data_IF_956262086413
#
_entry.id   IF_956262086413
#
_cell.length_a   1.000
_cell.length_b   1.000
_cell.length_c   1.000
_cell.angle_alpha   90.00
_cell.angle_beta   90.00
_cell.angle_gamma   90.00
#
_symmetry.space_group_name_H-M   'P 1'
#
loop_
_entity.id
_entity.type
_entity.pdbx_description
1 polymer ?
#
# COMPACT_ATOMS: atom_id res chain seq x y z
N UNK A 1 -2.65 11.17 -7.53
CA UNK A 1 -2.04 10.06 -8.74
C UNK A 1 -2.81 8.85 -8.38
N UNK A 2 -3.06 8.19 -8.98
CA UNK A 2 -3.59 6.55 -9.09
C UNK A 2 -2.51 5.44 -10.06
N UNK A 3 -2.02 4.97 -9.69
CA UNK A 3 -0.56 3.96 -10.02
C UNK A 3 -1.31 2.61 -10.08
N UNK A 4 -1.20 2.22 -11.13
CA UNK A 4 -1.43 0.94 -11.58
C UNK A 4 -0.83 0.45 -12.80
N UNK A 5 -0.36 -1.10 -12.63
CA UNK A 5 0.26 -2.00 -13.86
C UNK A 5 -0.67 -2.47 -14.26
N UNK A 6 -2.14 -2.59 -14.24
CA UNK A 6 -3.30 -2.64 -15.53
C UNK A 6 -3.59 -1.75 -15.76
N UNK A 7 -3.78 -1.90 -17.25
CA UNK A 7 -4.91 -0.74 -17.77
C UNK A 7 -5.92 -0.86 -18.02
N UNK A 8 -6.99 -2.00 -17.32
CA UNK A 8 -7.80 -2.03 -17.30
C UNK A 8 -8.55 -1.93 -15.91
N UNK A 9 -7.54 -2.17 -14.83
CA UNK A 9 -8.07 -1.54 -13.74
C UNK A 9 -8.01 0.35 -13.54
N UNK A 10 -6.67 0.96 -14.29
CA UNK A 10 -7.29 1.84 -14.71
C UNK A 10 -8.06 2.85 -15.18
N UNK A 11 -8.34 2.14 -16.34
CA UNK A 11 -9.56 2.51 -16.76
C UNK A 11 -10.88 2.35 -16.14
N UNK A 12 -11.29 1.57 -15.08
CA UNK A 12 -12.33 1.62 -14.00
C UNK A 12 -12.61 2.50 -13.26
N UNK A 13 -11.02 2.70 -12.71
CA UNK A 13 -10.89 3.95 -11.83
C UNK A 13 -11.51 5.20 -12.17
N UNK A 14 -11.12 5.35 -13.82
CA UNK A 14 -11.03 6.93 -14.25
C UNK A 14 -12.40 6.63 -14.31
N UNK A 15 -13.26 5.85 -15.09
CA UNK A 15 -14.96 5.49 -15.03
C UNK A 15 -15.60 6.07 -13.97
N UNK A 16 -14.88 5.79 -12.87
CA UNK A 16 -15.81 5.80 -10.93
C UNK A 16 -15.48 7.14 -11.09
N UNK A 17 -13.92 7.65 -11.20
CA UNK A 17 -13.62 9.15 -10.88
C UNK A 17 -14.72 9.86 -11.80
N UNK A 18 -15.20 9.75 -13.21
CA UNK A 18 -15.47 10.65 -13.54
C UNK A 18 -17.60 10.96 -13.17
N UNK A 19 -17.68 9.31 -12.91
CA UNK A 19 -18.87 9.21 -12.49
C UNK A 19 -19.25 10.20 -10.85
N UNK A 20 -18.27 10.52 -10.17
CA UNK A 20 -18.70 11.07 -9.17
C UNK A 20 -17.93 12.23 -9.45
N UNK A 21 -17.80 13.07 -10.50
CA UNK A 21 -17.25 14.34 -10.85
C UNK A 21 -15.83 14.58 -9.96
N UNK A 22 -15.03 13.82 -9.80
CA UNK A 22 -13.63 13.80 -9.36
C UNK A 22 -12.81 14.28 -10.71
N UNK A 23 -11.74 15.49 -10.68
CA UNK A 23 -10.71 15.80 -11.62
C UNK A 23 -9.54 16.23 -11.18
N UNK A 24 -9.49 15.83 -9.63
CA UNK A 24 -7.95 15.94 -9.01
C UNK A 24 -7.20 14.90 -9.21
N UNK A 25 -7.61 13.48 -9.78
CA UNK A 25 -6.69 12.19 -10.14
C UNK A 25 -6.41 12.46 -11.36
N UNK A 26 -4.63 12.20 -11.19
CA UNK A 26 -3.97 11.45 -12.00
C UNK A 26 -3.95 10.36 -12.34
N UNK A 27 -4.11 9.44 -13.57
CA UNK A 27 -3.54 8.29 -14.09
C UNK A 27 -2.62 7.77 -14.75
N UNK A 28 -1.54 6.56 -13.82
CA UNK A 28 -0.30 6.69 -14.63
C UNK A 28 -0.51 4.64 -14.31
N UNK A 29 -0.32 4.34 -15.71
CA UNK A 29 0.06 3.20 -15.73
C UNK A 29 1.48 2.51 -15.44
N UNK A 30 1.89 1.26 -14.69
CA UNK A 30 3.06 1.15 -14.16
C UNK A 30 3.61 0.97 -12.48
N UNK A 31 4.40 0.68 -12.06
CA UNK A 31 4.46 0.08 -10.83
C UNK A 31 5.19 0.94 -9.96
N UNK A 32 5.51 0.89 -8.95
CA UNK A 32 6.40 1.84 -7.87
C UNK A 32 7.17 2.04 -8.53
N UNK A 33 8.57 1.64 -9.38
CA UNK A 33 9.68 1.49 -10.20
C UNK A 33 9.41 2.61 -11.12
N UNK A 34 8.07 2.42 -11.66
CA UNK A 34 8.44 3.78 -12.89
C UNK A 34 8.05 5.18 -12.08
N UNK A 35 7.43 4.75 -10.93
CA UNK A 35 7.24 6.42 -9.99
C UNK A 35 8.70 6.79 -9.51
N UNK A 36 9.69 5.99 -9.20
CA UNK A 36 10.51 6.70 -8.49
C UNK A 36 11.17 7.38 -9.80
N UNK A 37 11.72 6.08 -11.29
CA UNK A 37 12.00 6.63 -12.02
C UNK A 37 11.54 8.12 -12.77
N UNK A 38 10.31 8.73 -12.38
CA UNK A 38 10.03 9.80 -13.11
C UNK A 38 9.77 10.83 -11.80
N UNK A 39 10.61 10.45 -10.90
CA UNK A 39 11.01 11.22 -9.49
C UNK A 39 9.30 11.80 -9.04
N UNK A 40 8.70 11.06 -9.15
CA UNK A 40 7.55 11.20 -8.14
C UNK A 40 7.69 11.79 -6.40
N UNK A 41 6.73 12.58 -6.16
CA UNK A 41 6.98 12.56 -4.73
C UNK A 41 5.51 12.94 -4.11
N UNK A 42 5.10 12.54 -3.15
CA UNK A 42 4.13 12.45 -2.36
C UNK A 42 3.69 12.54 -0.87
N UNK A 43 2.69 13.44 0.02
CA UNK A 43 2.94 13.43 1.38
C UNK A 43 1.96 12.05 1.65
N UNK A 44 1.60 11.83 0.88
CA UNK A 44 0.69 10.57 1.44
C UNK A 44 0.38 9.43 0.82
N UNK A 45 1.15 8.46 0.93
CA UNK A 45 0.70 7.18 -0.10
C UNK A 45 -0.34 6.16 0.78
N UNK A 46 -0.90 5.55 -0.81
CA UNK A 46 -2.20 4.66 0.08
C UNK A 46 -1.81 3.45 -0.63
N UNK A 47 -1.75 2.23 0.29
CA UNK A 47 -2.14 0.94 -0.66
C UNK A 47 -3.20 0.16 0.10
N UNK A 48 -4.39 -0.10 -0.46
CA UNK A 48 -5.15 -0.68 -0.38
C UNK A 48 -5.47 -2.34 -0.72
N UNK A 49 -5.40 -3.37 -0.23
CA UNK A 49 -5.22 -4.29 -0.33
C UNK A 49 -4.48 -4.50 -1.34
N UNK A 50 -3.03 -4.15 -1.39
CA UNK A 50 -2.19 -4.54 -2.46
C UNK A 50 -1.01 -5.70 -2.07
N UNK A 51 -0.17 -5.31 -1.02
CA UNK A 51 0.94 -6.14 -0.43
C UNK A 51 0.12 -7.62 -0.58
N UNK A 52 -0.37 -8.29 -0.11
CA UNK A 52 -0.82 -9.52 0.09
C UNK A 52 -0.96 -10.34 -1.72
N UNK A 53 -0.98 -9.37 -2.51
CA UNK A 53 -0.44 -10.17 -3.86
C UNK A 53 0.83 -9.94 -4.66
N UNK A 54 1.71 -9.45 -3.68
CA UNK A 54 2.82 -9.02 -4.27
C UNK A 54 3.99 -10.23 -3.64
N UNK A 55 4.89 -10.70 -4.53
CA UNK A 55 6.11 -11.51 -3.79
C UNK A 55 6.90 -10.97 -2.90
N UNK A 56 7.12 -9.57 -2.80
CA UNK A 56 7.84 -9.19 -2.43
C UNK A 56 7.50 -7.66 -1.88
N UNK A 57 6.66 -8.01 -0.43
CA UNK A 57 5.84 -6.48 -0.14
C UNK A 57 7.12 -5.94 0.63
N UNK A 58 7.91 -6.10 0.90
CA UNK A 58 8.81 -5.02 1.59
C UNK A 58 9.37 -4.26 0.82
N UNK A 59 9.78 -4.77 -0.45
CA UNK A 59 10.26 -3.85 -1.78
C UNK A 59 9.47 -2.81 -1.98
N UNK A 60 8.08 -3.12 -1.83
CA UNK A 60 6.89 -1.84 -2.23
C UNK A 60 6.94 -0.99 -1.12
N UNK A 61 7.17 -1.62 0.45
CA UNK A 61 6.88 -0.11 1.35
C UNK A 61 8.20 -0.35 1.03
N UNK A 62 9.82 -0.26 0.47
CA UNK A 62 10.72 0.47 0.55
C UNK A 62 10.61 1.31 -0.60
N UNK A 63 10.16 1.24 -1.63
CA UNK A 63 10.09 1.97 -2.95
C UNK A 63 8.65 3.08 -2.54
N UNK A 64 8.09 3.01 -1.64
CA UNK A 64 7.06 3.94 -1.45
C UNK A 64 7.46 5.05 -0.10
N UNK A 65 9.13 4.42 0.78
CA UNK A 65 9.10 5.45 1.22
C UNK A 65 10.52 6.29 0.43
N UNK A 66 10.45 5.69 -0.37
CA UNK A 66 11.49 6.64 -1.29
C UNK A 66 10.32 7.58 -2.35
N UNK A 67 9.40 7.46 -2.55
CA UNK A 67 8.69 8.47 -2.91
C UNK A 67 7.95 9.40 -2.37
N UNK A 68 8.02 8.77 -0.59
CA UNK A 68 7.29 10.27 0.10
C UNK A 68 8.16 11.64 0.61
N UNK A 69 7.83 12.21 0.70
CA UNK A 69 8.48 13.61 1.36
C UNK A 69 8.74 13.54 2.54
N UNK A 70 9.96 13.99 3.15
CA UNK A 70 9.70 13.99 4.44
C UNK A 70 8.80 14.70 5.07
N UNK A 71 8.42 13.98 6.37
CA UNK A 71 7.14 14.14 7.31
C UNK A 71 5.75 13.17 6.29
N UNK A 72 6.35 12.53 5.44
CA UNK A 72 4.74 12.27 4.62
C UNK A 72 4.53 10.84 5.50
N UNK A 73 3.01 10.29 4.87
CA UNK A 73 2.55 9.11 5.62
C UNK A 73 2.43 8.42 4.60
N UNK A 74 2.67 7.01 5.02
CA UNK A 74 2.40 5.82 4.49
C UNK A 74 1.25 4.81 5.34
N UNK A 75 0.09 5.15 4.42
CA UNK A 75 -1.29 4.64 4.95
C UNK A 75 -1.41 2.54 4.49
N UNK A 76 -1.53 1.77 4.75
CA UNK A 76 -1.66 0.22 4.57
C UNK A 76 -2.85 -0.13 4.99
N UNK A 77 -3.89 -0.80 4.33
CA UNK A 77 -4.85 -1.22 4.29
C UNK A 77 -4.64 -2.78 3.89
N UNK A 78 -4.15 -3.75 5.00
CA UNK A 78 -4.60 -4.89 4.20
C UNK A 78 -4.53 -6.43 5.28
N UNK A 79 -5.08 -7.55 4.95
CA UNK A 79 -5.78 -8.69 5.45
C UNK A 79 -4.31 -8.65 6.86
N UNK A 80 -4.69 -9.38 7.96
CA UNK A 80 -4.09 -9.87 8.98
C UNK A 80 -3.49 -11.40 8.22
N UNK A 81 -2.68 -11.93 9.00
CA UNK A 81 -2.55 -13.43 8.24
C UNK A 81 -3.46 -14.28 9.01
N UNK A 82 -3.76 -15.42 8.32
CA UNK A 82 -4.66 -16.65 8.51
C UNK A 82 -4.56 -17.45 7.99
N UNK A 83 -5.18 -18.71 8.62
CA UNK A 83 -5.19 -20.46 8.32
C UNK A 83 -5.86 -20.78 6.99
N UNK A 84 -6.63 -19.87 6.47
CA UNK A 84 -8.02 -20.39 5.51
C UNK A 84 -7.30 -20.47 3.92
N UNK A 85 -6.22 -21.26 3.94
CA UNK A 85 -5.86 -22.01 2.52
C UNK A 85 -6.76 -21.97 1.22
N UNK A 86 -8.25 -22.02 0.85
CA UNK A 86 -8.78 -21.85 0.44
C UNK A 86 -8.84 -20.33 -0.56
N UNK A 87 -8.71 -19.52 0.40
CA UNK A 87 -8.37 -18.47 -0.21
C UNK A 87 -7.49 -18.11 -1.41
N UNK A 88 -6.23 -18.67 -0.86
CA UNK A 88 -4.90 -18.35 -1.75
C UNK A 88 -5.82 -19.37 -3.59
N UNK A 89 -5.82 -20.11 -2.99
CA UNK A 89 -6.70 -20.86 -4.47
C UNK A 89 -7.70 -20.65 -5.30
N UNK A 90 -8.64 -19.84 -4.54
CA UNK A 90 -9.93 -19.03 -5.00
C UNK A 90 -9.59 -17.93 -5.32
N UNK A 91 -8.58 -16.63 -4.63
CA UNK A 91 -8.48 -15.54 -4.99
C UNK A 91 -6.98 -15.20 -5.73
N UNK A 92 -6.13 -16.27 -6.05
CA UNK A 92 -4.58 -16.41 -6.43
C UNK A 92 -4.16 -15.48 -5.53
N UNK A 93 -4.12 -15.44 -4.13
CA UNK A 93 -3.55 -14.35 -2.67
C UNK A 93 -2.24 -14.91 -3.05
N UNK A 94 -1.14 -14.40 -3.13
CA UNK A 94 0.53 -14.87 -2.90
C UNK A 94 0.72 -15.10 -1.16
N UNK A 95 -0.02 -14.44 -0.63
CA UNK A 95 0.42 -14.85 1.14
C UNK A 95 -1.25 -14.87 1.38
N UNK A 96 -1.34 -15.82 2.97
CA UNK A 96 -2.51 -15.99 3.29
C UNK A 96 -2.16 -14.51 4.25
N UNK A 97 -2.49 -13.46 4.20
CA UNK A 97 -2.67 -12.62 4.53
C UNK A 97 -0.83 -11.98 5.24
N UNK A 98 -0.65 -11.12 6.06
CA UNK A 98 0.69 -10.59 6.52
C UNK A 98 0.76 -10.38 7.71
N UNK A 99 1.69 -10.69 8.58
CA UNK A 99 1.93 -11.02 9.87
C UNK A 99 2.30 -9.27 10.37
N UNK A 100 1.25 -8.55 11.53
CA UNK A 100 1.66 -7.26 11.80
C UNK A 100 2.67 -6.77 12.06
N UNK A 101 3.67 -7.89 12.56
CA UNK A 101 5.10 -8.18 12.95
C UNK A 101 6.29 -7.49 11.68
N UNK A 102 5.67 -8.05 10.47
CA UNK A 102 6.39 -8.58 9.35
C UNK A 102 6.33 -7.06 8.90
N UNK A 103 5.21 -6.21 8.65
CA UNK A 103 5.06 -4.93 8.23
C UNK A 103 5.89 -4.10 9.29
N UNK A 104 5.84 -4.19 10.17
CA UNK A 104 6.43 -3.12 10.77
C UNK A 104 7.75 -3.26 10.90
N UNK A 105 8.65 -4.33 10.57
CA UNK A 105 9.86 -4.25 10.57
C UNK A 105 10.23 -4.28 9.05
N UNK A 106 9.70 -4.63 7.78
CA UNK A 106 9.77 -3.99 6.39
C UNK A 106 9.36 -2.55 6.42
N UNK A 107 8.99 -2.05 7.43
CA UNK A 107 8.88 -0.10 7.04
C UNK A 107 9.80 0.05 8.20
N UNK A 108 10.05 -0.57 9.02
CA UNK A 108 11.33 0.26 9.95
C UNK A 108 12.72 0.03 8.79
N UNK A 109 13.45 -1.00 8.30
CA UNK A 109 13.92 -1.14 7.32
C UNK A 109 13.91 -0.19 6.55
N UNK A 110 13.14 0.15 5.92
CA UNK A 110 12.66 1.63 4.92
C UNK A 110 12.88 2.86 5.75
N UNK A 111 13.08 3.11 7.09
CA UNK A 111 13.37 4.00 7.39
C UNK A 111 11.94 4.67 7.94
N UNK A 112 10.99 4.16 7.88
CA UNK A 112 9.70 4.35 8.22
C UNK A 112 9.83 4.11 10.07
N UNK A 113 8.85 5.65 10.14
CA UNK A 113 8.36 4.78 11.88
C UNK A 113 6.72 4.58 11.94
N UNK A 114 6.68 3.44 12.74
CA UNK A 114 5.30 3.45 13.34
C UNK A 114 4.15 4.54 13.91
N UNK A 115 3.26 5.15 13.43
CA UNK A 115 2.12 5.43 13.77
C UNK A 115 0.83 4.98 14.55
N UNK A 116 -0.16 5.17 14.05
CA UNK A 116 -1.42 4.52 14.68
C UNK A 116 -1.61 3.39 13.87
N UNK A 117 -2.09 2.33 13.88
CA UNK A 117 -2.52 0.85 13.72
C UNK A 117 -4.07 0.94 14.56
N UNK A 118 -5.32 -0.07 13.63
CA UNK A 118 -5.98 -0.06 13.45
C UNK A 118 -6.75 -1.69 13.09
N UNK A 119 -7.75 -2.45 13.90
CA UNK A 119 -7.73 -3.87 13.35
C UNK A 119 -9.17 -4.14 13.42
N UNK A 120 -9.54 -4.24 12.33
CA UNK A 120 -11.07 -4.97 11.75
C UNK A 120 -11.35 -6.58 12.29
N UNK A 121 -11.97 -6.75 12.85
CA UNK A 121 -12.71 -8.15 12.37
C UNK A 121 -13.92 -8.28 11.70
N UNK A 122 -13.77 -9.16 10.69
CA UNK A 122 -14.93 -9.02 9.72
C UNK A 122 -15.65 -9.93 10.13
N UNK A 123 -16.88 -10.42 9.56
CA UNK A 123 -17.65 -11.52 9.84
C UNK A 123 -17.43 -12.95 9.17
N UNK A 124 -16.27 -12.71 8.15
CA UNK A 124 -16.19 -14.36 7.97
C UNK A 124 -14.88 -14.35 8.32
N UNK A 125 -14.78 -13.92 9.83
CA UNK A 125 -13.38 -14.15 10.75
C UNK A 125 -12.13 -14.17 9.99
N UNK A 126 -12.12 -13.21 8.99
CA UNK A 126 -10.61 -12.34 8.67
C UNK A 126 -10.59 -10.85 9.16
N UNK A 127 -9.27 -10.41 9.65
CA UNK A 127 -9.10 -9.49 9.79
C UNK A 127 -8.07 -8.11 9.24
N UNK A 128 -8.54 -7.00 9.24
CA UNK A 128 -8.33 -6.46 8.30
C UNK A 128 -7.06 -5.46 9.37
N UNK A 129 -6.12 -4.87 9.05
CA UNK A 129 -5.12 -4.11 9.67
C UNK A 129 -4.68 -2.60 8.97
N UNK A 130 -4.83 -1.77 9.51
CA UNK A 130 -4.78 -0.87 8.78
C UNK A 130 -3.59 -0.05 9.28
N UNK A 131 -2.71 0.52 8.70
CA UNK A 131 -1.44 0.54 9.59
C UNK A 131 -0.89 2.20 8.83
N UNK A 132 -0.43 3.25 9.84
CA UNK A 132 0.23 4.11 9.32
C UNK A 132 1.93 4.18 10.00
N UNK A 133 2.36 4.28 8.63
CA UNK A 133 4.08 4.45 8.84
C UNK A 133 4.30 6.28 8.61
N UNK A 134 5.41 6.58 9.06
CA UNK A 134 5.87 8.14 8.64
C UNK A 134 7.15 8.42 8.34
N UNK A 135 7.60 9.15 7.71
CA UNK A 135 8.65 9.12 6.94
C UNK A 135 9.24 10.60 8.19
N UNK A 136 10.45 10.01 9.06
CA UNK A 136 10.86 10.97 9.59
C UNK A 136 11.51 12.46 8.87
N UNK A 137 11.10 13.52 9.79
CA UNK A 137 12.12 14.49 8.86
C UNK A 137 13.77 14.22 9.68
N UNK A 138 14.36 14.61 8.64
CA UNK A 138 15.52 14.58 8.58
C UNK A 138 16.21 15.14 9.61
N UNK A 139 17.42 14.92 10.34
CA UNK A 139 17.67 15.47 11.61
C UNK A 139 18.66 17.04 11.55
N UNK A 140 18.25 17.80 12.38
CA UNK A 140 18.73 18.97 11.91
C UNK A 140 20.00 19.30 12.82
N UNK A 141 20.58 18.38 12.62
CA UNK A 141 22.23 18.26 13.26
C UNK A 141 23.13 18.50 11.72
#
# INVERSE_FOLDING_TARGET
TALDNSAEMLEQCRTRATSQGLKNIEFKLGDTNLAISEGLRSDCISLNMVLHHNPTPGDIIAACAQLLNSGGVLLITDLCAHDQEWVQKACGDLWLGLEPQELTRWAQSAGLVEGNSLYLAQRNGFRIQLRQFVKPLPDSN
#
